data_IF_248487573587
#
_entry.id   IF_248487573587
#
_cell.length_a   1.000
_cell.length_b   1.000
_cell.length_c   1.000
_cell.angle_alpha   90.00
_cell.angle_beta   90.00
_cell.angle_gamma   90.00
#
_symmetry.space_group_name_H-M   'P 1'
#
loop_
_entity.id
_entity.type
_entity.pdbx_description
1 polymer ?
#
# COMPACT_ATOMS: atom_id res chain seq x y z
N UNK A 1 15.10 -21.34 -16.39
CA UNK A 1 13.94 -20.17 -16.68
C UNK A 1 12.75 -20.61 -16.09
N UNK A 2 12.55 -20.36 -14.76
CA UNK A 2 11.75 -20.93 -13.37
C UNK A 2 11.55 -20.00 -12.47
N UNK A 3 12.51 -19.37 -12.10
CA UNK A 3 12.71 -18.70 -10.69
C UNK A 3 12.05 -17.05 -10.78
N UNK A 4 12.28 -16.81 -11.97
CA UNK A 4 11.48 -14.92 -12.18
C UNK A 4 9.76 -14.83 -11.25
N UNK A 5 9.32 -16.45 -11.96
CA UNK A 5 7.88 -16.36 -11.94
C UNK A 5 7.04 -16.40 -10.44
N UNK A 6 7.93 -16.60 -9.27
CA UNK A 6 8.20 -17.14 -8.03
C UNK A 6 8.12 -15.53 -6.81
N UNK A 7 8.15 -14.33 -7.95
CA UNK A 7 8.54 -13.45 -7.25
C UNK A 7 7.52 -11.94 -8.02
N UNK A 8 7.13 -12.39 -8.72
CA UNK A 8 6.43 -11.40 -9.31
C UNK A 8 4.61 -11.28 -8.47
N UNK A 9 4.03 -10.25 -8.80
CA UNK A 9 2.48 -10.25 -8.41
C UNK A 9 1.60 -11.26 -9.03
N UNK A 10 0.47 -11.99 -8.36
CA UNK A 10 -0.48 -12.83 -8.89
C UNK A 10 -1.26 -11.60 -9.49
N UNK A 11 -2.49 -12.73 -10.20
CA UNK A 11 -3.35 -12.17 -10.77
C UNK A 11 -4.36 -11.06 -10.07
N UNK A 12 -4.91 -11.26 -8.74
CA UNK A 12 -5.62 -10.55 -8.07
C UNK A 12 -4.65 -9.63 -7.34
N UNK A 13 -3.44 -9.53 -6.92
CA UNK A 13 -2.38 -8.29 -6.08
C UNK A 13 -2.45 -7.11 -7.72
N UNK A 14 -2.15 -7.67 -8.73
CA UNK A 14 -1.99 -7.06 -9.89
C UNK A 14 -3.39 -6.49 -10.26
N UNK A 15 -4.77 -6.75 -9.88
CA UNK A 15 -5.92 -6.03 -9.97
C UNK A 15 -6.19 -5.54 -8.87
N UNK A 16 -5.66 -5.87 -7.47
CA UNK A 16 -5.86 -4.45 -6.46
C UNK A 16 -5.07 -3.38 -6.94
N UNK A 17 -3.94 -3.72 -7.22
CA UNK A 17 -2.77 -2.73 -7.75
C UNK A 17 -3.21 -1.33 -8.50
N UNK A 18 -4.18 -1.82 -9.43
CA UNK A 18 -4.61 -1.40 -10.37
C UNK A 18 -6.09 -0.55 -9.78
N UNK A 19 -6.78 -1.35 -9.01
CA UNK A 19 -8.34 -0.11 -8.60
C UNK A 19 -7.81 0.40 -7.68
N UNK A 20 -6.80 0.33 -6.90
CA UNK A 20 -6.00 1.12 -5.59
C UNK A 20 -5.50 2.38 -6.50
N UNK A 21 -5.42 1.98 -7.45
CA UNK A 21 -4.71 3.59 -8.54
C UNK A 21 -6.01 3.98 -8.94
N UNK A 22 -6.73 3.55 -9.44
CA UNK A 22 -8.07 4.28 -10.02
C UNK A 22 -8.59 5.16 -8.91
N UNK A 23 -8.35 4.87 -7.31
CA UNK A 23 -8.97 5.07 -6.25
C UNK A 23 -7.55 6.21 -5.80
N UNK A 24 -7.06 6.75 -6.80
CA UNK A 24 -6.03 7.74 -6.29
C UNK A 24 -5.06 7.38 -5.62
N UNK A 25 -4.77 6.04 -5.29
CA UNK A 25 -3.52 5.80 -4.63
C UNK A 25 -2.63 5.79 -5.56
N UNK A 26 -1.26 6.38 -4.81
CA UNK A 26 -0.15 6.71 -5.49
C UNK A 26 0.41 5.11 -6.02
N UNK A 27 1.29 5.01 -7.49
CA UNK A 27 1.59 4.15 -7.92
C UNK A 27 2.58 3.29 -6.74
N UNK A 28 3.10 3.77 -6.07
CA UNK A 28 4.26 2.80 -5.11
C UNK A 28 3.29 2.69 -3.55
N UNK A 29 2.23 3.36 -3.30
CA UNK A 29 1.38 3.04 -2.22
C UNK A 29 0.34 1.53 -2.65
N UNK A 30 -0.07 2.01 -3.89
CA UNK A 30 -0.98 1.08 -4.39
C UNK A 30 -0.58 -0.80 -5.09
N UNK A 31 1.02 -0.48 -5.41
CA UNK A 31 1.62 -1.64 -5.58
C UNK A 31 2.11 -1.93 -4.22
N UNK A 32 2.64 -1.35 -2.99
CA UNK A 32 3.30 -2.10 -1.64
C UNK A 32 1.62 -2.95 -0.92
N UNK A 33 0.77 -1.89 -1.18
CA UNK A 33 -0.59 -2.42 -0.42
C UNK A 33 -1.01 -3.66 -1.11
N UNK A 34 -1.16 -3.74 -2.49
CA UNK A 34 -1.31 -5.35 -3.06
C UNK A 34 -0.28 -6.54 -2.62
N UNK A 35 1.11 -6.11 -2.63
CA UNK A 35 1.99 -7.12 -2.01
C UNK A 35 1.36 -7.28 -0.84
N UNK A 36 1.14 -6.72 0.06
CA UNK A 36 0.37 -7.07 1.50
C UNK A 36 -0.62 -7.82 1.62
N UNK A 37 -1.80 -7.47 0.58
CA UNK A 37 -3.01 -8.33 0.65
C UNK A 37 -2.77 -9.85 0.71
N UNK A 38 -2.61 -10.61 0.33
CA UNK A 38 -1.77 -11.66 1.04
C UNK A 38 -2.45 -12.36 2.25
N UNK A 39 -2.52 -11.03 3.23
CA UNK A 39 -2.08 -11.30 4.53
C UNK A 39 -0.85 -12.04 5.36
N UNK A 40 0.10 -12.76 4.51
CA UNK A 40 1.25 -13.21 4.89
C UNK A 40 2.33 -11.68 5.03
N UNK A 41 3.19 -12.27 6.48
CA UNK A 41 4.51 -11.39 6.35
C UNK A 41 5.06 -11.21 5.41
N UNK A 42 5.45 -10.09 4.86
CA UNK A 42 6.45 -9.80 4.03
C UNK A 42 7.39 -9.11 3.88
N UNK A 43 8.86 -9.27 3.61
CA UNK A 43 9.92 -8.96 3.81
C UNK A 43 10.31 -7.42 2.88
N UNK A 44 10.83 -6.49 3.23
CA UNK A 44 11.24 -5.38 2.52
C UNK A 44 12.01 -5.86 0.57
N UNK A 45 12.57 -6.57 0.79
CA UNK A 45 12.93 -7.36 -0.80
C UNK A 45 12.32 -7.75 -1.26
N UNK A 46 11.22 -8.68 -0.88
CA UNK A 46 10.22 -9.48 -1.24
C UNK A 46 9.16 -8.31 -2.31
N UNK A 47 8.71 -7.37 -1.39
CA UNK A 47 8.08 -6.30 -2.04
C UNK A 47 8.84 -5.57 -2.47
N UNK A 48 9.82 -5.15 -3.00
CA UNK A 48 10.50 -4.80 -4.26
C UNK A 48 10.38 -5.71 -5.65
N UNK A 49 10.68 -6.63 -4.93
CA UNK A 49 10.93 -7.87 -5.98
C UNK A 49 9.57 -7.99 -6.98
N UNK A 50 8.80 -7.68 -6.37
CA UNK A 50 6.70 -8.31 -6.54
C UNK A 50 6.05 -7.29 -7.05
N UNK A 51 6.90 -5.72 -6.62
CA UNK A 51 5.91 -4.56 -6.67
C UNK A 51 6.76 -3.50 -7.74
N UNK A 52 7.72 -4.64 -7.93
CA UNK A 52 8.93 -3.94 -9.54
C UNK A 52 8.78 -2.40 -8.88
N UNK A 53 8.88 -1.93 -7.99
CA UNK A 53 9.50 -0.77 -7.10
C UNK A 53 10.92 -0.36 -6.82
N UNK A 54 11.42 0.24 -6.59
CA UNK A 54 12.50 0.49 -6.24
C UNK A 54 12.90 1.03 -5.25
N UNK A 55 13.72 0.57 -4.35
CA UNK A 55 13.89 0.86 -2.70
C UNK A 55 13.47 1.95 -1.71
N UNK A 56 13.55 3.03 -2.81
CA UNK A 56 13.33 4.29 -2.06
C UNK A 56 11.82 4.83 -2.33
N UNK A 57 11.55 4.19 -3.75
CA UNK A 57 9.64 4.21 -3.48
C UNK A 57 8.81 3.64 -2.67
N UNK A 58 9.55 1.96 -2.29
CA UNK A 58 8.85 1.39 -1.30
C UNK A 58 9.00 1.70 0.16
N UNK A 59 10.12 2.66 -0.03
CA UNK A 59 10.26 3.30 1.96
C UNK A 59 9.56 4.30 1.77
N UNK A 60 9.63 5.46 0.78
CA UNK A 60 8.30 6.15 0.84
C UNK A 60 6.90 5.81 0.89
N UNK A 61 6.15 4.73 0.04
CA UNK A 61 5.02 3.78 0.22
C UNK A 61 4.93 3.24 1.78
N UNK A 62 5.62 2.61 2.17
CA UNK A 62 5.94 2.27 3.56
C UNK A 62 5.60 3.32 4.38
N UNK A 63 6.49 4.46 4.94
CA UNK A 63 6.60 5.64 5.43
C UNK A 63 4.89 6.17 5.78
N UNK A 64 4.34 6.27 4.50
CA UNK A 64 3.03 6.76 4.04
C UNK A 64 1.96 5.59 4.81
N UNK A 65 2.21 4.19 4.75
CA UNK A 65 1.10 3.17 5.35
C UNK A 65 1.35 3.40 6.63
N UNK A 66 2.36 3.36 7.22
CA UNK A 66 2.87 3.36 8.67
C UNK A 66 2.07 4.89 9.64
N UNK A 67 2.89 5.73 9.04
CA UNK A 67 2.83 6.81 9.72
C UNK A 67 1.37 7.79 9.48
N UNK A 68 0.91 7.64 8.16
CA UNK A 68 -0.26 8.07 7.76
C UNK A 68 -1.78 7.39 7.77
N UNK A 69 -1.33 6.22 7.47
CA UNK A 69 -2.78 5.52 7.58
C UNK A 69 -2.52 4.81 8.54
N UNK A 70 -1.50 4.10 9.18
CA UNK A 70 -1.69 2.86 9.94
C UNK A 70 -1.77 1.59 9.71
N UNK A 71 -2.31 1.62 8.49
CA UNK A 71 -2.40 0.69 7.86
C UNK A 71 -1.44 -0.96 7.58
N UNK A 72 -0.32 -0.44 8.13
CA UNK A 72 0.83 -1.95 8.09
C UNK A 72 1.84 -1.95 9.38
N UNK A 73 1.71 -2.53 9.90
CA UNK A 73 3.01 -2.49 10.83
C UNK A 73 4.52 -3.56 10.12
N UNK A 74 5.40 -3.66 10.87
CA UNK A 74 6.71 -4.26 11.02
C UNK A 74 7.49 -5.02 12.17
N UNK A 75 8.03 -5.26 11.84
CA UNK A 75 9.22 -6.05 12.78
C UNK A 75 10.49 -6.61 11.78
N UNK A 76 11.68 -5.97 13.10
CA UNK A 76 12.58 -5.89 12.87
C UNK A 76 13.06 -7.70 12.97
N UNK A 77 13.93 -8.23 11.88
CA UNK A 77 14.32 -9.98 12.50
C UNK A 77 15.81 -9.69 12.51
N UNK A 78 16.44 -10.03 13.84
CA UNK A 78 17.43 -10.23 13.69
C UNK A 78 18.40 -12.00 13.18
N UNK A 79 19.34 -11.35 12.23
CA UNK A 79 19.83 -12.72 11.77
C UNK A 79 20.38 -13.46 12.63
N UNK A 80 20.38 -15.05 12.60
CA UNK A 80 20.91 -16.13 13.31
C UNK A 80 22.15 -15.70 13.94
N UNK A 81 22.90 -15.12 13.07
CA UNK A 81 24.58 -15.39 12.81
C UNK A 81 25.28 -14.13 13.06
N UNK A 82 24.45 -12.99 13.94
CA UNK A 82 25.34 -11.89 14.06
C UNK A 82 25.71 -10.58 13.03
N UNK A 83 25.52 -11.20 11.79
CA UNK A 83 26.55 -10.61 10.49
C UNK A 83 24.78 -9.99 9.41
N UNK A 84 25.27 -8.64 9.53
CA UNK A 84 24.20 -8.18 8.87
C UNK A 84 23.48 -6.88 8.75
N UNK A 85 22.89 -6.28 8.11
CA UNK A 85 21.77 -5.47 8.85
C UNK A 85 20.23 -5.96 9.23
N UNK A 86 19.27 -5.67 10.03
CA UNK A 86 18.39 -6.46 10.46
C UNK A 86 17.45 -6.31 9.44
N UNK A 87 16.42 -7.28 9.03
CA UNK A 87 15.83 -7.45 7.69
C UNK A 87 14.31 -7.13 8.78
N UNK A 88 13.45 -5.79 7.77
CA UNK A 88 12.22 -5.68 8.13
C UNK A 88 11.00 -6.61 7.28
N UNK A 89 10.46 -6.94 8.44
CA UNK A 89 8.79 -7.88 7.51
C UNK A 89 7.95 -6.78 8.01
N UNK A 90 7.13 -6.55 6.65
CA UNK A 90 5.98 -6.24 7.11
C UNK A 90 4.79 -6.81 7.09
N UNK A 91 3.41 -6.42 7.66
CA UNK A 91 2.20 -6.95 7.62
C UNK A 91 1.01 -5.86 7.27
N UNK A 92 0.15 -6.27 7.40
CA UNK A 92 -1.50 -5.81 7.62
C UNK A 92 -1.63 -5.28 9.25
N UNK A 93 -1.62 -4.48 9.29
CA UNK A 93 -2.31 -3.93 10.92
C UNK A 93 -3.33 -4.19 11.37
N UNK A 94 -4.19 -4.37 10.03
CA UNK A 94 -5.65 -4.15 10.21
C UNK A 94 -6.40 -4.81 9.02
N UNK A 95 -7.37 -5.89 8.58
CA UNK A 95 -8.08 -6.39 7.76
C UNK A 95 -8.15 -5.68 6.72
N UNK A 96 -7.52 -6.16 5.23
CA UNK A 96 -7.93 -5.45 4.44
C UNK A 96 -9.50 -4.57 3.74
N UNK A 97 -10.33 -5.38 4.46
CA UNK A 97 -11.87 -4.73 4.28
C UNK A 97 -11.40 -3.47 4.95
N UNK A 98 -11.63 -3.23 6.55
CA UNK A 98 -11.34 -2.15 7.06
C UNK A 98 -10.42 -1.29 5.98
N UNK A 99 -9.33 -1.69 5.19
CA UNK A 99 -8.72 -0.62 4.75
C UNK A 99 -9.67 0.11 3.23
N UNK A 100 -10.15 -0.97 2.40
CA UNK A 100 -11.19 -0.31 2.09
C UNK A 100 -12.48 0.66 2.38
N UNK A 101 -12.96 0.30 3.62
CA UNK A 101 -13.73 1.58 3.94
C UNK A 101 -13.37 2.90 4.59
N UNK A 102 -12.22 2.40 4.73
CA UNK A 102 -11.26 3.72 4.93
C UNK A 102 -11.33 4.86 3.75
N UNK A 103 -10.96 3.97 2.41
CA UNK A 103 -10.67 4.17 1.42
C UNK A 103 -11.86 4.82 0.91
N UNK A 104 -12.88 4.60 1.15
CA UNK A 104 -14.75 4.69 0.84
C UNK A 104 -14.68 5.93 1.22
N UNK A 105 -14.38 6.29 2.91
CA UNK A 105 -15.25 7.60 3.66
C UNK A 105 -14.00 8.28 2.86
N UNK A 106 -13.13 8.17 3.04
CA UNK A 106 -12.23 9.48 2.71
C UNK A 106 -12.73 9.87 0.99
N UNK A 107 -13.08 9.34 -0.10
CA UNK A 107 -13.51 9.47 -1.12
C UNK A 107 -14.95 10.13 -1.16
N UNK A 108 -16.21 9.63 -0.42
CA UNK A 108 -17.06 10.07 0.27
C UNK A 108 -17.17 11.65 0.33
N UNK A 109 -16.07 11.67 2.20
CA UNK A 109 -15.76 12.77 2.43
C UNK A 109 -15.22 13.89 1.29
N UNK A 110 -14.26 13.41 0.59
CA UNK A 110 -13.51 14.54 -0.23
C UNK A 110 -14.33 15.16 -1.47
N UNK A 111 -15.61 14.21 -2.14
CA UNK A 111 -16.60 14.50 -3.03
C UNK A 111 -17.65 15.30 -2.45
N UNK A 112 -18.15 15.37 -0.79
CA UNK A 112 -18.95 16.23 0.23
C UNK A 112 -18.17 17.68 0.01
N UNK A 113 -16.97 18.07 0.23
CA UNK A 113 -16.65 18.78 0.21
C UNK A 113 -16.60 19.60 -0.98
N UNK A 114 -16.41 18.79 -2.61
CA UNK A 114 -16.47 18.95 -3.62
C UNK A 114 -17.44 20.02 -3.90
N UNK A 115 -18.78 18.92 -3.79
CA UNK A 115 -20.13 19.65 -3.87
C UNK A 115 -20.59 20.73 -3.36
N UNK A 116 -20.26 20.67 -1.90
CA UNK A 116 -20.36 22.14 -0.93
C UNK A 116 -19.40 22.95 -1.72
N UNK A 117 -18.36 23.41 -2.44
CA UNK A 117 -17.88 24.29 -3.03
C UNK A 117 -18.46 24.39 -4.35
N UNK A 118 -19.39 23.68 -5.46
CA UNK A 118 -20.18 23.62 -6.22
C UNK A 118 -21.40 24.56 -6.12
N UNK A 119 -21.47 23.89 -4.93
CA UNK A 119 -23.29 24.55 -4.49
C UNK A 119 -23.19 25.98 -4.20
N UNK A 120 -21.85 26.54 -3.11
CA UNK A 120 -21.58 27.66 -3.18
C UNK A 120 -20.79 28.30 -3.86
N UNK A 121 -20.81 27.93 -5.11
CA UNK A 121 -20.35 28.69 -6.29
C UNK A 121 -21.56 29.27 -7.20
N UNK A 122 -22.95 28.31 -7.17
CA UNK A 122 -23.91 29.10 -7.61
C UNK A 122 -24.71 29.91 -6.96
N UNK A 123 -24.40 30.19 -4.82
CA UNK A 123 -24.71 31.30 -4.66
C UNK A 123 -24.26 32.76 -5.52
N UNK A 124 -23.28 32.45 -5.66
CA UNK A 124 -22.61 33.68 -7.00
C UNK A 124 -22.86 34.12 -8.49
N UNK A 125 -23.84 32.89 -9.45
CA UNK A 125 -24.52 33.43 -10.50
C UNK A 125 -25.68 33.50 -10.53
#
# INVERSE_FOLDING_TARGET
MEEDDLFSMNENQREIAKLLRRLHLSKPVARTLACLSCGEEVSSRKIESMSQLRQPEVSIAMNFLLKKKGWVEYEEIKRNEGKGRPIKVYKLAVPMESIIESIEQEILSENQILLDNINRLKEFS
#
